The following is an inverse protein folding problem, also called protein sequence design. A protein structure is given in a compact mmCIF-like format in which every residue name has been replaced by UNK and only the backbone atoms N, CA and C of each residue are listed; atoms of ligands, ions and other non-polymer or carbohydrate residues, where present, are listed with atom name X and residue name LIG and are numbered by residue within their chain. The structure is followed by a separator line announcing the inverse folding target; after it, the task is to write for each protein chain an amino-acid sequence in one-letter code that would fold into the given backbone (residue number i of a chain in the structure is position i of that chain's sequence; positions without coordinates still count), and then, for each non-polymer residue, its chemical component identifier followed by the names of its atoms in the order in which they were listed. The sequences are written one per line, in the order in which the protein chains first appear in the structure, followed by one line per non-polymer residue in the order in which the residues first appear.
data_IF_296004984754
#
_entry.id   IF_296004984754
#
_cell.length_a   1.000
_cell.length_b   1.000
_cell.length_c   1.000
_cell.angle_alpha   90.00
_cell.angle_beta   90.00
_cell.angle_gamma   90.00
#
_symmetry.space_group_name_H-M   'P 1'
#
loop_
_entity.id
_entity.type
_entity.pdbx_description
1 polymer ?
#
# COMPACT_ATOMS: atom_id res chain seq x y z
N UNK A 1 -13.44 -15.64 10.41
CA UNK A 1 -12.93 -15.38 11.02
C UNK A 1 -12.04 -14.36 10.48
N UNK A 2 -11.87 -13.24 10.97
CA UNK A 2 -10.57 -12.23 10.66
C UNK A 2 -9.95 -12.42 11.15
N UNK A 3 -8.98 -11.37 10.09
CA UNK A 3 -7.11 -12.02 9.58
C UNK A 3 -7.02 -11.44 11.41
N UNK A 4 -6.01 -12.35 11.61
CA UNK A 4 -5.11 -11.89 13.28
C UNK A 4 -3.65 -10.68 12.96
N UNK A 5 -4.08 -9.23 13.76
CA UNK A 5 -2.88 -8.35 13.13
C UNK A 5 -1.62 -8.80 13.89
N UNK A 6 -1.13 -9.72 14.59
CA UNK A 6 0.01 -9.71 14.63
C UNK A 6 0.80 -10.81 13.52
N UNK A 7 -0.43 -12.05 13.23
CA UNK A 7 0.59 -12.59 12.29
C UNK A 7 0.39 -12.04 10.64
N UNK A 8 -0.55 -11.21 10.70
CA UNK A 8 -0.72 -10.39 9.52
C UNK A 8 0.29 -9.48 8.95
N UNK A 9 0.82 -8.71 10.38
CA UNK A 9 1.60 -7.92 10.12
C UNK A 9 3.06 -8.61 9.79
N UNK A 10 3.31 -9.54 10.57
CA UNK A 10 4.56 -10.13 10.84
C UNK A 10 4.79 -11.25 9.32
N UNK A 11 3.83 -11.62 9.10
CA UNK A 11 4.01 -12.07 7.15
C UNK A 11 4.29 -11.30 5.96
N UNK A 12 3.12 -10.07 6.37
CA UNK A 12 3.35 -8.66 5.37
C UNK A 12 5.04 -8.35 5.22
N UNK A 13 5.81 -7.78 6.80
CA UNK A 13 7.44 -7.92 6.80
C UNK A 13 8.06 -8.66 6.48
N UNK A 14 7.74 -9.86 6.86
CA UNK A 14 8.76 -11.22 6.36
C UNK A 14 8.68 -11.21 4.63
N UNK A 15 7.89 -10.74 4.05
CA UNK A 15 8.25 -10.20 2.44
C UNK A 15 8.45 -9.13 1.97
N UNK A 16 9.83 -9.33 1.25
CA UNK A 16 10.40 -7.81 0.99
C UNK A 16 9.61 -7.15 -0.06
N UNK A 17 9.59 -6.08 0.13
CA UNK A 17 9.44 -5.26 -1.27
C UNK A 17 9.62 -3.78 -1.49
N UNK A 18 11.14 -3.85 -1.87
CA UNK A 18 12.01 -2.77 -1.77
C UNK A 18 11.87 -1.79 -2.76
N UNK A 19 11.65 -0.75 -2.99
CA UNK A 19 12.14 0.43 -3.87
C UNK A 19 13.48 0.54 -4.54
N UNK A 20 13.90 0.10 -5.72
CA UNK A 20 15.19 0.18 -5.35
C UNK A 20 15.76 2.11 -5.72
N UNK A 21 14.95 3.01 -5.55
CA UNK A 21 15.46 4.45 -5.18
C UNK A 21 15.65 5.13 -7.12
N UNK A 22 15.98 4.23 -7.67
CA UNK A 22 16.24 4.71 -9.29
C UNK A 22 17.86 3.84 -9.27
N UNK A 23 18.38 2.92 -8.28
CA UNK A 23 19.36 2.27 -8.48
C UNK A 23 19.32 1.02 -9.75
N UNK A 24 20.37 0.80 -10.57
CA UNK A 24 20.10 -0.35 -10.96
C UNK A 24 20.30 -1.87 -9.97
N UNK A 25 19.06 -2.12 -9.15
CA UNK A 25 19.26 -3.13 -8.46
C UNK A 25 18.71 -4.06 -8.74
N UNK A 26 18.98 -5.46 -8.77
CA UNK A 26 18.08 -7.11 -9.24
C UNK A 26 17.79 -7.78 -8.17
N UNK A 27 17.22 -8.31 -7.94
CA UNK A 27 16.94 -9.24 -6.27
C UNK A 27 15.31 -9.87 -6.80
N UNK A 28 14.96 -10.82 -5.33
CA UNK A 28 13.71 -10.77 -5.40
C UNK A 28 13.68 -10.24 -4.05
N UNK A 29 14.21 -9.44 -3.46
CA UNK A 29 13.64 -8.36 -2.83
C UNK A 29 13.32 -7.49 -2.99
N UNK A 30 13.35 -7.04 -4.42
CA UNK A 30 12.83 -5.55 -4.84
C UNK A 30 11.36 -5.88 -5.67
N UNK A 31 10.87 -4.28 -5.61
CA UNK A 31 9.92 -4.48 -6.08
C UNK A 31 8.33 -4.96 -5.59
N UNK A 32 7.13 -4.78 -5.74
CA UNK A 32 6.15 -5.13 -4.80
C UNK A 32 5.30 -6.29 -5.25
N UNK A 33 5.86 -7.11 -6.34
CA UNK A 33 5.11 -8.42 -7.22
C UNK A 33 4.55 -9.30 -6.38
N UNK A 34 5.69 -9.25 -4.71
CA UNK A 34 5.39 -10.80 -3.71
C UNK A 34 4.67 -10.03 -2.68
N UNK A 35 4.21 -9.23 -2.10
CA UNK A 35 3.40 -7.96 -1.54
C UNK A 35 1.42 -8.42 -2.40
N UNK A 36 2.13 -7.72 -3.95
CA UNK A 36 0.66 -8.02 -4.62
C UNK A 36 -0.17 -9.36 -4.64
N UNK A 37 0.99 -10.17 -4.75
CA UNK A 37 0.48 -12.15 -4.66
C UNK A 37 0.11 -12.22 -3.58
N UNK A 38 0.80 -12.23 -2.03
CA UNK A 38 0.37 -12.13 -0.64
C UNK A 38 -1.26 -11.41 -0.70
N UNK A 39 -1.35 -10.19 -0.91
CA UNK A 39 -2.74 -9.45 -0.98
C UNK A 39 -3.73 -10.03 -1.72
N UNK A 40 -3.76 -10.48 -2.88
CA UNK A 40 -4.77 -10.97 -3.26
C UNK A 40 -4.57 -12.62 -3.35
N UNK A 41 -3.89 -12.93 -2.31
CA UNK A 41 -4.24 -14.43 -1.63
C UNK A 41 -5.06 -13.76 0.05
N UNK A 42 -4.77 -12.72 0.15
CA UNK A 42 -6.07 -12.35 1.37
C UNK A 42 -7.44 -12.19 0.44
N UNK A 43 -7.39 -11.48 -0.35
CA UNK A 43 -8.90 -11.07 -1.28
C UNK A 43 -9.16 -12.17 -1.49
N UNK A 44 -8.57 -12.86 -2.01
CA UNK A 44 -8.93 -14.48 -2.59
C UNK A 44 -10.01 -15.54 -1.16
N UNK A 45 -9.36 -15.56 0.39
CA UNK A 45 -9.32 -15.51 1.58
C UNK A 45 -10.80 -15.46 2.11
N UNK A 46 -10.99 -14.30 1.61
CA UNK A 46 -11.92 -13.37 2.02
C UNK A 46 -13.40 -13.05 1.15
N UNK A 47 -13.14 -13.93 0.07
CA UNK A 47 -14.01 -14.01 -1.10
C UNK A 47 -14.73 -12.79 -1.56
N UNK A 48 -13.58 -11.74 -1.76
CA UNK A 48 -13.56 -10.67 -2.17
C UNK A 48 -13.41 -10.36 -3.59
N UNK A 49 -14.15 -9.83 -4.38
CA UNK A 49 -13.41 -9.39 -5.65
C UNK A 49 -12.73 -8.50 -5.83
N UNK A 50 -11.89 -8.11 -6.69
CA UNK A 50 -10.31 -7.91 -6.68
C UNK A 50 -9.99 -7.61 -8.47
N UNK A 51 -8.78 -6.40 -8.37
CA UNK A 51 -8.37 -5.91 -9.62
C UNK A 51 -7.15 -5.71 -9.09
N UNK A 52 -6.37 -6.40 -10.26
CA UNK A 52 -4.76 -5.65 -10.61
C UNK A 52 -4.77 -4.90 -11.33
N UNK A 53 -3.54 -3.65 -11.08
CA UNK A 53 -4.09 -2.75 -12.23
C UNK A 53 -2.46 -2.75 -12.72
N UNK A 54 -1.58 -2.98 -13.60
CA UNK A 54 -0.16 -3.01 -14.06
C UNK A 54 -0.09 -2.11 -14.52
N UNK A 55 1.17 -1.59 -13.12
CA UNK A 55 2.02 0.14 -13.97
C UNK A 55 3.47 -0.54 -14.17
N UNK A 56 4.42 -1.46 -14.40
CA UNK A 56 5.30 -1.88 -14.48
C UNK A 56 5.82 -2.69 -14.23
N UNK A 57 6.68 -3.70 -15.01
CA UNK A 57 7.22 -4.96 -14.37
C UNK A 57 7.53 -5.33 -13.29
N UNK A 58 6.98 -5.99 -12.36
CA UNK A 58 6.75 -6.49 -11.42
C UNK A 58 6.11 -5.49 -10.16
N UNK A 59 5.11 -3.91 -10.68
CA UNK A 59 4.94 -3.23 -10.52
C UNK A 59 3.16 -3.45 -10.63
N UNK A 60 2.29 -3.75 -9.38
CA UNK A 60 0.58 -3.49 -9.74
C UNK A 60 0.21 -3.25 -8.40
N UNK A 61 -0.79 -2.20 -8.51
CA UNK A 61 -1.61 -2.17 -8.05
C UNK A 61 -2.57 -2.79 -7.70
N UNK A 62 -3.36 -3.03 -6.65
CA UNK A 62 -4.40 -4.40 -6.64
C UNK A 62 -5.53 -3.60 -5.86
N UNK A 63 -6.57 -3.38 -5.41
CA UNK A 63 -7.89 -3.40 -5.77
C UNK A 63 -8.72 -4.13 -5.20
N UNK A 64 -9.50 -4.23 -4.09
CA UNK A 64 -10.36 -4.92 -3.57
C UNK A 64 -11.77 -4.12 -3.46
N UNK A 65 -12.98 -4.82 -3.37
CA UNK A 65 -14.43 -3.66 -3.40
C UNK A 65 -14.74 -4.99 -2.25
N UNK A 66 -15.52 -4.36 -1.10
CA UNK A 66 -16.58 -5.11 -0.31
C UNK A 66 -17.41 -3.99 -0.26
N UNK A 67 -18.80 -4.31 -1.05
CA UNK A 67 -19.91 -3.34 -1.32
C UNK A 67 -21.28 -3.12 -0.09
N UNK A 68 -21.13 -2.11 0.32
CA UNK A 68 -21.77 -1.72 1.35
C UNK A 68 -23.72 -1.16 1.09
N UNK A 69 -24.27 -0.61 2.18
CA UNK A 69 -25.93 -0.95 1.54
C UNK A 69 -26.23 0.65 2.40
N UNK A 70 -26.69 1.51 1.19
CA UNK A 70 -27.25 0.92 -0.21
C UNK A 70 -26.42 0.76 -0.87
N UNK A 71 -26.18 0.57 -1.76
CA UNK A 71 -25.19 0.15 -2.73
C UNK A 71 -24.79 1.32 -3.90
N UNK A 72 -23.32 1.29 -3.98
CA UNK A 72 -22.70 2.54 -4.24
C UNK A 72 -23.72 3.31 -5.46
N UNK A 73 -23.94 2.00 -6.43
CA UNK A 73 -25.10 2.29 -7.37
C UNK A 73 -26.80 2.96 -7.16
N UNK A 74 -26.60 2.56 -5.86
CA UNK A 74 -27.77 3.39 -5.43
C UNK A 74 -28.05 4.61 -4.59
N UNK A 75 -26.46 5.20 -4.41
CA UNK A 75 -26.31 6.66 -4.05
C UNK A 75 -25.45 6.11 -2.05
N UNK A 76 -25.33 4.91 -2.30
CA UNK A 76 -24.08 4.66 -1.17
C UNK A 76 -22.91 5.28 -1.34
N UNK A 77 -22.79 5.34 -0.03
CA UNK A 77 -20.85 5.98 -0.28
C UNK A 77 -20.08 4.76 -0.39
N UNK A 78 -18.61 5.72 -0.93
CA UNK A 78 -17.45 5.01 -0.96
C UNK A 78 -16.48 5.53 -0.42
N UNK A 79 -15.81 4.49 0.88
CA UNK A 79 -14.74 4.68 1.70
C UNK A 79 -13.18 4.35 0.92
N UNK A 80 -12.38 4.70 0.36
CA UNK A 80 -11.14 4.02 0.02
C UNK A 80 -10.33 4.27 1.19
N UNK A 81 -9.90 2.80 1.54
CA UNK A 81 -8.56 2.43 2.25
C UNK A 81 -7.27 2.42 1.70
N UNK A 82 -6.42 3.13 1.94
CA UNK A 82 -4.84 3.21 0.91
C UNK A 82 -3.73 3.24 2.01
N UNK A 83 -2.88 1.85 1.12
CA UNK A 83 -1.67 1.90 1.75
C UNK A 83 -0.70 1.26 0.90
N UNK A 84 0.78 1.93 0.55
CA UNK A 84 1.44 1.59 -0.86
C UNK A 84 2.13 0.26 -0.12
N UNK A 85 2.74 -0.50 -1.24
CA UNK A 85 3.03 -1.80 -0.65
C UNK A 85 4.59 -1.64 -0.87
N UNK A 86 5.38 -1.02 -0.99
CA UNK A 86 6.34 -0.75 -1.12
C UNK A 86 7.05 -0.36 0.10
N UNK A 87 8.96 -0.53 0.23
CA UNK A 87 9.58 0.23 1.43
C UNK A 87 10.99 0.67 0.93
N UNK A 88 11.17 1.43 1.90
CA UNK A 88 12.93 2.23 1.58
C UNK A 88 13.77 0.90 1.69
N UNK A 89 15.36 0.81 0.99
CA UNK A 89 16.05 0.37 1.12
C UNK A 89 16.70 0.05 2.41
N UNK A 90 17.11 -1.18 2.93
CA UNK A 90 17.37 -1.49 4.15
C UNK A 90 18.85 -1.30 4.53
N UNK A 91 19.69 -0.65 3.84
CA UNK A 91 20.84 0.08 3.88
C UNK A 91 20.95 0.64 5.45
N UNK A 92 21.92 -0.16 6.07
CA UNK A 92 22.02 0.81 7.77
C UNK A 92 21.37 0.01 8.78
N UNK A 93 20.51 -0.81 8.77
CA UNK A 93 19.62 -1.47 9.57
C UNK A 93 20.37 -2.74 10.77
N UNK A 94 20.37 -2.47 11.90
CA UNK A 94 20.86 -3.30 12.90
C UNK A 94 20.59 -4.82 13.15
N UNK A 95 19.16 -4.95 12.90
CA UNK A 95 18.11 -6.52 12.60
C UNK A 95 18.21 -7.00 11.52
N UNK A 96 17.66 -8.36 11.20
CA UNK A 96 17.52 -8.70 9.98
C UNK A 96 16.03 -7.82 9.71
N UNK A 97 15.83 -7.04 8.67
CA UNK A 97 14.96 -6.41 8.08
C UNK A 97 13.74 -7.54 7.77
N UNK A 98 13.50 -8.06 7.76
CA UNK A 98 12.45 -8.75 7.20
C UNK A 98 12.00 -10.24 8.51
N UNK A 99 12.95 -10.53 9.48
CA UNK A 99 12.10 -11.50 10.67
C UNK A 99 11.10 -11.05 11.28
N UNK A 100 11.10 -9.92 10.68
CA UNK A 100 9.62 -9.52 11.81
C UNK A 100 9.48 -9.66 13.28
N UNK A 101 10.26 -9.83 14.36
CA UNK A 101 10.67 -9.77 15.62
C UNK A 101 9.91 -9.13 16.37
N UNK A 102 8.96 -9.94 17.15
CA UNK A 102 8.41 -8.60 18.33
C UNK A 102 9.16 -9.13 19.38
N UNK A 103 9.81 -7.65 20.24
CA UNK A 103 10.62 -7.88 21.48
C UNK A 103 9.37 -6.28 22.05
N UNK A 104 9.73 -6.85 23.28
CA UNK A 104 8.70 -5.59 24.10
C UNK A 104 7.81 -5.20 23.68
N UNK A 105 6.57 -6.11 23.45
CA UNK A 105 5.12 -5.66 22.63
C UNK A 105 5.04 -5.06 21.61
N UNK A 106 6.18 -4.42 20.60
CA UNK A 106 6.64 -3.81 19.47
C UNK A 106 7.21 -4.95 18.39
N UNK A 107 6.50 -4.96 17.07
CA UNK A 107 7.30 -5.42 15.95
C UNK A 107 8.18 -4.65 15.08
N UNK A 108 9.00 -5.22 15.11
CA UNK A 108 10.52 -4.93 14.91
C UNK A 108 11.07 -5.46 13.28
N UNK A 109 11.26 -4.66 11.98
CA UNK A 109 11.39 -5.14 10.85
C UNK A 109 11.01 -3.53 9.71
N UNK A 110 11.75 -3.97 8.67
CA UNK A 110 11.28 -3.19 7.63
C UNK A 110 9.78 -2.83 6.70
N UNK A 111 9.21 -1.67 6.82
CA UNK A 111 7.94 -1.83 6.29
C UNK A 111 6.78 -1.93 7.77
N UNK A 112 7.36 -2.28 9.20
CA UNK A 112 6.37 -2.38 9.88
C UNK A 112 5.83 -1.42 11.29
N UNK A 113 6.58 -0.18 10.55
CA UNK A 113 5.75 1.33 10.53
C UNK A 113 5.18 1.94 9.35
N UNK A 114 6.13 1.95 8.40
CA UNK A 114 5.71 2.79 6.93
C UNK A 114 5.75 1.73 6.11
N UNK A 115 5.05 1.08 5.50
CA UNK A 115 3.61 1.53 6.43
C UNK A 115 2.89 -0.21 6.15
N UNK A 116 3.46 -0.70 5.95
CA UNK A 116 2.85 -2.16 6.57
C UNK A 116 1.87 -2.85 7.68
N UNK A 117 2.34 -1.51 9.11
CA UNK A 117 1.13 -1.72 10.16
C UNK A 117 0.24 -1.33 9.98
N UNK A 118 0.04 0.39 9.26
CA UNK A 118 -1.19 0.98 8.85
C UNK A 118 -2.05 -0.37 7.90
N UNK A 119 -1.58 -0.62 7.13
CA UNK A 119 -2.27 -1.90 5.89
C UNK A 119 -2.55 -2.62 6.73
N UNK A 120 -2.04 -3.29 7.77
CA UNK A 120 -2.59 -4.54 8.65
C UNK A 120 -3.79 -4.31 9.44
N UNK A 121 -3.63 -3.20 9.79
CA UNK A 121 -4.84 -2.78 10.84
C UNK A 121 -5.60 -2.77 9.71
N UNK A 122 -6.03 -1.93 8.09
CA UNK A 122 -6.92 -2.00 7.70
C UNK A 122 -7.26 -3.26 6.91
N UNK A 123 -6.65 -3.93 6.48
CA UNK A 123 -6.54 -5.15 6.33
C UNK A 123 -7.51 -6.11 7.48
N UNK A 124 -7.13 -5.66 8.68
CA UNK A 124 -8.37 -6.56 9.49
C UNK A 124 -9.33 -5.88 9.72
N UNK A 125 -9.41 -5.01 9.69
CA UNK A 125 -10.93 -3.97 10.02
C UNK A 125 -11.40 -4.52 8.51
N UNK A 126 -11.38 -4.83 7.21
CA UNK A 126 -11.91 -5.17 6.47
C UNK A 126 -12.13 -6.86 6.38
N UNK A 127 -11.06 -7.79 7.11
CA UNK A 127 -11.90 -9.13 7.06
C UNK A 127 -12.95 -8.82 8.29
N UNK A 128 -13.00 -7.81 9.02
CA UNK A 128 -14.11 -7.98 10.19
C UNK A 128 -15.20 -7.13 9.46
N UNK A 129 -15.34 -6.33 8.64
CA UNK A 129 -16.38 -6.00 7.86
C UNK A 129 -17.12 -7.02 6.89
N UNK A 130 -16.24 -8.02 6.13
CA UNK A 130 -16.81 -9.13 5.54
C UNK A 130 -17.50 -10.09 6.52
N UNK A 131 -17.24 -10.19 7.48
CA UNK A 131 -17.76 -10.86 8.62
C UNK A 131 -18.95 -10.53 9.14
N UNK A 132 -19.27 -8.90 9.81
CA UNK A 132 -20.46 -8.53 10.81
C UNK A 132 -20.99 -7.33 9.73
N UNK A 133 -20.60 -7.18 8.33
CA UNK A 133 -21.47 -6.49 7.41
C UNK A 133 -22.55 -5.48 8.45
N UNK A 134 -22.17 -4.07 8.85
CA UNK A 134 -23.34 -3.54 9.60
C UNK A 134 -24.35 -3.13 8.99
N UNK A 135 -25.50 -2.58 9.33
CA UNK A 135 -26.13 -1.99 8.62
C UNK A 135 -25.59 -0.35 8.25
N UNK A 136 -26.13 0.07 7.50
CA UNK A 136 -26.08 1.09 6.62
C UNK A 136 -24.56 1.56 6.72
N UNK A 137 -23.35 0.29 6.59
CA UNK A 137 -22.12 0.26 5.92
C UNK A 137 -21.29 1.28 4.13
N UNK A 138 -20.74 1.79 4.46
CA UNK A 138 -20.18 2.37 2.84
C UNK A 138 -19.61 1.19 2.21
N UNK A 139 -19.68 1.21 1.06
CA UNK A 139 -18.77 0.16 0.36
C UNK A 139 -17.22 0.81 0.49
N UNK A 140 -16.69 -0.10 0.98
CA UNK A 140 -15.21 -0.20 1.09
C UNK A 140 -14.41 -1.01 -0.22
N UNK A 141 -13.18 0.33 -0.33
CA UNK A 141 -12.11 -0.06 -1.31
C UNK A 141 -11.08 -0.01 -0.59
N UNK A 142 -10.31 -1.53 -0.49
CA UNK A 142 -9.10 -1.77 -0.18
C UNK A 142 -8.22 -1.07 -1.38
N UNK A 143 -7.56 -0.24 -1.51
CA UNK A 143 -6.05 0.16 -2.48
C UNK A 143 -4.94 -0.02 -2.17
N UNK A 144 -3.97 -0.52 -2.77
CA UNK A 144 -2.95 -0.82 -2.45
C UNK A 144 -2.05 -0.33 -3.21
N UNK A 145 -1.37 0.81 -3.23
CA UNK A 145 -0.21 1.45 -4.07
C UNK A 145 0.75 0.87 -4.55
N UNK A 146 1.27 0.91 -5.55
CA UNK A 146 3.11 0.52 -5.75
C UNK A 146 3.92 1.47 -5.98
N UNK A 147 4.95 1.77 -5.71
CA UNK A 147 6.01 2.92 -5.82
C UNK A 147 5.83 4.11 -5.34
N UNK A 148 5.36 4.00 -4.18
CA UNK A 148 5.09 5.53 -3.55
C UNK A 148 6.50 6.21 -3.39
N UNK A 149 7.53 5.83 -2.57
CA UNK A 149 8.82 5.42 -1.73
C UNK A 149 9.66 6.75 -2.75
N UNK A 150 9.34 6.53 -4.25
CA UNK A 150 9.75 7.69 -4.99
C UNK A 150 9.41 7.82 -5.81
N UNK A 151 7.82 6.96 -6.97
CA UNK A 151 8.02 7.69 -8.01
C UNK A 151 6.64 8.08 -8.20
N UNK A 152 5.63 7.60 -7.33
CA UNK A 152 4.28 7.74 -6.94
C UNK A 152 3.33 7.18 -8.05
N UNK A 153 3.84 6.40 -9.43
CA UNK A 153 3.22 6.36 -10.31
C UNK A 153 1.52 5.31 -10.14
N UNK A 154 2.03 4.73 -8.71
CA UNK A 154 0.72 3.22 -8.46
C UNK A 154 -0.01 4.53 -8.23
N UNK A 155 -0.30 5.40 -7.51
CA UNK A 155 -1.23 6.45 -6.88
C UNK A 155 -2.18 7.32 -7.82
N UNK A 156 -1.10 7.41 -8.76
CA UNK A 156 -1.76 8.88 -9.72
C UNK A 156 -2.20 7.84 -10.87
N UNK A 157 -1.57 6.68 -11.67
CA UNK A 157 -2.37 5.69 -12.73
C UNK A 157 -3.77 5.05 -12.08
N UNK A 158 -3.61 5.37 -10.67
CA UNK A 158 -5.06 4.88 -10.26
C UNK A 158 -6.04 5.12 -10.05
N UNK A 159 -6.12 7.03 -10.39
CA UNK A 159 -6.83 7.45 -10.36
C UNK A 159 -7.73 7.23 -12.23
N UNK A 160 -6.94 6.79 -12.86
CA UNK A 160 -7.64 5.95 -13.95
C UNK A 160 -9.11 4.64 -13.99
N UNK A 161 -8.98 4.16 -12.52
CA UNK A 161 -9.87 2.91 -12.43
C UNK A 161 -11.19 3.59 -12.18
N UNK A 162 -11.33 5.00 -11.73
CA UNK A 162 -12.72 5.28 -11.83
C UNK A 162 -12.76 6.57 -12.77
N UNK A 163 -12.14 6.77 -13.78
CA UNK A 163 -12.69 7.66 -14.97
C UNK A 163 -13.71 6.93 -15.83
N UNK A 164 -14.44 7.94 -16.48
CA UNK A 164 -15.63 7.51 -17.12
C UNK A 164 -15.50 6.71 -17.73
N UNK A 165 -15.83 5.75 -18.15
CA UNK A 165 -15.99 4.76 -19.43
C UNK A 165 -14.64 3.43 -19.16
N UNK A 166 -14.14 3.18 -17.63
CA UNK A 166 -12.86 2.83 -17.54
C UNK A 166 -13.66 1.03 -16.88
N UNK A 167 -13.20 0.18 -17.51
CA UNK A 167 -13.78 -1.67 -16.60
C UNK A 167 -12.77 -1.05 -15.43
N UNK A 168 -13.43 -1.23 -14.73
CA UNK A 168 -12.91 -1.15 -13.43
C UNK A 168 -13.97 -1.55 -12.60
N UNK A 169 -13.24 -2.36 -11.23
CA UNK A 169 -13.34 -2.70 -9.87
C UNK A 169 -14.99 -1.89 -8.83
N UNK A 170 -13.80 -0.18 -9.56
CA UNK A 170 -14.53 0.94 -8.70
C UNK A 170 -15.48 1.80 -9.40
N UNK A 171 -17.11 1.06 -8.27
CA UNK A 171 -18.28 1.66 -9.13
C UNK A 171 -17.95 3.49 -9.82
N UNK A 172 -17.42 3.78 -9.06
CA UNK A 172 -17.18 5.46 -9.53
C UNK A 172 -16.33 6.22 -8.47
N UNK A 173 -15.79 7.10 -8.46
CA UNK A 173 -14.84 8.12 -7.10
C UNK A 173 -15.16 8.17 -5.76
N UNK A 174 -14.30 7.17 -5.43
CA UNK A 174 -14.17 7.59 -3.49
C UNK A 174 -14.74 8.49 -3.28
N UNK A 175 -15.88 8.59 -2.19
CA UNK A 175 -16.72 9.50 -1.42
C UNK A 175 -15.18 10.41 -0.74
N UNK A 176 -14.49 9.47 -0.05
CA UNK A 176 -13.55 10.09 0.92
C UNK A 176 -12.27 8.44 1.31
N UNK A 177 -10.67 8.98 1.28
CA UNK A 177 -10.01 8.19 1.61
C UNK A 177 -9.37 8.41 2.88
N UNK A 178 -9.23 7.23 3.35
CA UNK A 178 -7.99 6.94 4.82
C UNK A 178 -6.70 6.79 3.98
N UNK A 179 -5.41 7.05 4.33
CA UNK A 179 -4.53 6.53 4.00
C UNK A 179 -3.43 6.34 5.25
N UNK A 180 -2.90 5.25 5.16
CA UNK A 180 -2.66 4.44 6.05
C UNK A 180 -0.92 4.76 6.65
N UNK A 181 -0.62 5.89 6.35
CA UNK A 181 0.94 6.82 6.93
C UNK A 181 0.99 7.18 8.03
N UNK A 182 2.14 7.13 8.60
CA UNK A 182 2.39 7.22 10.29
C UNK A 182 2.00 8.45 10.64
N UNK A 183 1.03 8.79 11.23
CA UNK A 183 0.74 9.89 11.55
C UNK A 183 0.90 9.77 13.17
N UNK A 184 1.12 8.94 13.56
CA UNK A 184 1.35 8.54 15.13
C UNK A 184 -0.35 8.77 15.71
N UNK A 185 -0.99 8.32 15.18
CA UNK A 185 -2.76 7.95 14.95
C UNK A 185 -3.31 10.07 15.37
N UNK A 186 -2.51 10.78 14.73
CA UNK A 186 -3.02 11.97 14.34
C UNK A 186 -3.86 12.57 13.10
N UNK A 187 -5.34 12.66 12.94
CA UNK A 187 -5.88 12.95 12.01
C UNK A 187 -5.51 14.12 11.11
N UNK A 188 -4.63 14.16 10.50
CA UNK A 188 -3.60 14.74 9.20
C UNK A 188 -4.49 14.92 7.92
N UNK A 189 -4.89 16.27 7.52
CA UNK A 189 -5.84 16.46 6.22
C UNK A 189 -5.19 17.24 5.04
N UNK A 190 -3.72 17.53 5.32
CA UNK A 190 -3.02 18.01 4.54
C UNK A 190 -1.78 17.63 4.35
N UNK A 191 -0.82 17.81 3.76
CA UNK A 191 0.74 17.67 3.66
C UNK A 191 1.67 18.76 3.04
N UNK A 192 2.55 19.13 3.11
CA UNK A 192 3.51 19.63 2.03
C UNK A 192 3.81 18.57 0.82
N UNK A 193 3.72 20.24 -0.53
CA UNK A 193 4.39 19.40 -1.30
C UNK A 193 5.61 19.04 -1.73
N UNK A 194 6.27 18.42 -2.49
CA UNK A 194 7.69 18.02 -2.70
C UNK A 194 8.37 18.24 -4.11
N UNK A 195 9.55 19.18 -4.29
CA UNK A 195 9.95 19.35 -5.32
C UNK A 195 11.95 18.76 -5.05
N UNK A 196 11.97 17.66 -6.05
CA UNK A 196 13.22 17.51 -6.15
C UNK A 196 13.87 18.04 -7.02
N UNK A 197 14.69 18.60 -7.18
CA UNK A 197 15.44 19.06 -8.06
C UNK A 197 17.22 18.16 -8.69
N UNK A 198 17.28 17.83 -9.82
CA UNK A 198 18.99 16.67 -9.79
C UNK A 198 19.56 17.79 -10.46
N UNK A 199 20.89 18.22 -9.63
CA UNK A 199 22.39 19.10 -10.36
C UNK A 199 23.15 18.48 -10.81
N UNK A 200 23.13 18.59 -12.10
CA UNK A 200 24.53 18.03 -12.73
C UNK A 200 25.79 19.19 -12.83
N UNK A 201 26.74 19.18 -12.41
CA UNK A 201 28.09 19.67 -12.74
C UNK A 201 29.03 18.86 -13.48
N UNK A 202 29.27 19.39 -14.75
CA UNK A 202 30.49 18.95 -15.34
C UNK A 202 31.83 19.68 -15.07
N UNK A 203 33.06 19.22 -14.80
CA UNK A 203 34.15 20.01 -14.57
C UNK A 203 35.48 19.11 -15.60
N UNK A 204 36.60 19.38 -15.63
CA UNK A 204 37.85 18.77 -15.75
C UNK A 204 38.66 18.41 -14.45
N UNK A 205 38.75 16.87 -14.31
CA UNK A 205 39.82 16.80 -13.03
C UNK A 205 41.15 17.38 -13.08
N UNK A 206 41.20 18.23 -12.19
CA UNK A 206 42.24 18.61 -11.99
C UNK A 206 43.13 18.26 -10.20
N UNK A 207 44.55 18.24 -10.65
CA UNK A 207 44.97 17.94 -9.06
C UNK A 207 44.81 18.86 -8.28
N UNK A 208 44.60 18.32 -6.68
CA UNK A 208 43.63 19.16 -5.54
C UNK A 208 44.66 20.44 -5.49
N UNK A 209 45.49 20.40 -5.78
CA UNK A 209 46.95 20.78 -5.04
C UNK A 209 47.16 22.48 -6.07
#
# INVERSE_FOLDING_TARGET
MPLSIDQTLAELVSIPSINPMGRPLEGDEFYEYRVTDYLEGVFQLLDLPYQRQQIEPRRANIVARLDGRPSASEGGKILMFEAHQDTVPTDGMTIDPFAAEVRDGRLYGRGACDIKGGMTAMLVALSRLVEDRPAAMPTIMMACSVNEEHGYSGATDMTRLWAEGADSIFPRRPDAAVVAEPTGLDVVVAHKGAMRWPIETRGRAGHSS
#
